data_IF_271320508454
#
_entry.id   IF_271320508454
#
_cell.length_a   1.000
_cell.length_b   1.000
_cell.length_c   1.000
_cell.angle_alpha   90.00
_cell.angle_beta   90.00
_cell.angle_gamma   90.00
#
_symmetry.space_group_name_H-M   'P 1'
#
loop_
_entity.id
_entity.type
_entity.pdbx_description
1 polymer ?
#
# COMPACT_ATOMS: atom_id res chain seq x y z
N UNK A 1 6.23 19.02 -30.63
CA UNK A 1 5.73 19.78 -29.63
C UNK A 1 4.01 19.38 -29.39
N UNK A 2 3.31 18.58 -30.48
CA UNK A 2 2.18 18.26 -30.32
C UNK A 2 2.43 16.74 -29.87
N UNK A 3 3.37 16.25 -30.28
CA UNK A 3 3.52 14.85 -30.07
C UNK A 3 4.04 14.73 -28.47
N UNK A 4 5.02 15.53 -28.11
CA UNK A 4 5.20 15.62 -26.23
C UNK A 4 4.32 16.10 -25.51
N UNK A 5 3.21 16.82 -25.94
CA UNK A 5 2.23 17.38 -24.89
C UNK A 5 1.26 16.04 -24.94
N UNK A 6 1.25 15.00 -26.10
CA UNK A 6 0.29 13.81 -25.87
C UNK A 6 1.15 12.24 -25.16
N UNK A 7 2.48 12.79 -25.05
CA UNK A 7 3.24 11.77 -24.43
C UNK A 7 2.79 12.05 -23.35
N UNK A 8 3.03 13.41 -22.63
CA UNK A 8 2.88 13.83 -20.93
C UNK A 8 1.85 13.39 -20.60
N UNK A 9 0.72 13.71 -21.74
CA UNK A 9 -0.66 13.60 -21.10
C UNK A 9 -1.13 12.06 -20.73
N UNK A 10 -0.38 10.85 -21.57
CA UNK A 10 -0.87 9.55 -21.33
C UNK A 10 0.13 9.14 -19.82
N UNK A 11 1.06 9.91 -19.86
CA UNK A 11 2.45 9.82 -18.83
C UNK A 11 1.33 9.84 -17.31
N UNK A 12 1.43 11.48 -17.55
CA UNK A 12 0.26 11.52 -16.34
C UNK A 12 -1.33 11.08 -15.87
N UNK A 13 -1.91 10.45 -17.16
CA UNK A 13 -2.93 9.61 -16.95
C UNK A 13 -2.53 8.21 -15.80
N UNK A 14 -1.55 7.88 -16.84
CA UNK A 14 -0.95 6.36 -16.27
C UNK A 14 -0.52 6.69 -14.44
N UNK A 15 0.53 7.69 -14.03
CA UNK A 15 0.21 7.96 -12.76
C UNK A 15 -0.79 8.00 -11.76
N UNK A 16 -1.86 8.71 -12.44
CA UNK A 16 -2.84 8.86 -11.91
C UNK A 16 -3.86 7.50 -11.26
N UNK A 17 -3.52 6.69 -12.32
CA UNK A 17 -4.13 5.28 -11.99
C UNK A 17 -3.38 4.59 -11.39
N UNK A 18 -2.15 4.75 -11.32
CA UNK A 18 -1.54 3.77 -10.22
C UNK A 18 -1.93 4.62 -8.84
N UNK A 19 -2.20 5.48 -8.50
CA UNK A 19 -2.55 6.07 -7.00
C UNK A 19 -3.70 5.68 -6.45
N UNK A 20 -4.48 5.06 -7.32
CA UNK A 20 -5.77 4.48 -7.07
C UNK A 20 -5.56 3.17 -5.70
N UNK A 21 -4.84 2.43 -5.81
CA UNK A 21 -4.68 0.85 -5.15
C UNK A 21 -3.49 1.31 -4.21
N UNK A 22 -3.89 2.16 -3.27
CA UNK A 22 -3.31 1.56 -1.95
C UNK A 22 -4.39 0.98 -0.65
N UNK A 23 -3.28 0.33 -1.07
CA UNK A 23 -3.20 -0.79 0.31
C UNK A 23 -2.87 -0.50 1.65
N UNK A 24 -3.80 -0.73 2.57
CA UNK A 24 -3.46 0.54 3.70
C UNK A 24 -2.10 0.05 4.57
N UNK A 25 -1.04 0.83 4.43
CA UNK A 25 0.12 0.73 5.12
C UNK A 25 0.25 0.86 6.60
N UNK A 26 0.93 -0.02 7.35
CA UNK A 26 1.21 -0.25 8.96
C UNK A 26 2.61 -0.61 9.39
N UNK A 27 2.98 -0.28 10.39
CA UNK A 27 4.36 -1.10 10.97
C UNK A 27 5.60 0.04 10.14
N UNK A 28 6.79 -0.54 10.49
CA UNK A 28 7.89 0.24 10.36
C UNK A 28 7.93 1.44 9.13
N UNK A 29 6.87 0.53 8.13
CA UNK A 29 7.20 0.63 6.63
C UNK A 29 6.13 2.41 7.49
N UNK A 30 5.09 2.54 7.82
CA UNK A 30 4.08 3.36 7.94
C UNK A 30 4.43 4.09 9.29
N UNK A 31 5.42 4.63 9.73
CA UNK A 31 6.10 5.46 11.37
C UNK A 31 5.35 4.36 12.55
N UNK A 32 5.38 3.18 12.08
CA UNK A 32 4.50 2.45 13.47
C UNK A 32 2.75 2.36 13.08
N UNK A 33 2.39 2.75 12.15
CA UNK A 33 1.05 3.05 12.31
C UNK A 33 0.26 1.78 12.38
N UNK A 34 -0.59 1.53 12.92
CA UNK A 34 -1.75 0.29 13.14
C UNK A 34 -2.51 0.30 12.10
N UNK A 35 -2.88 -0.76 11.96
CA UNK A 35 -3.91 -0.71 10.97
C UNK A 35 -5.26 -0.89 11.62
N UNK A 36 -6.51 -0.01 10.53
CA UNK A 36 -7.71 0.02 10.68
C UNK A 36 -8.40 -1.48 10.99
N UNK A 37 -9.59 -1.39 11.99
CA UNK A 37 -10.67 -2.68 12.51
C UNK A 37 -9.65 -3.91 13.17
N UNK A 38 -8.38 -3.61 13.57
CA UNK A 38 -7.79 -4.75 14.13
C UNK A 38 -7.26 -5.63 13.11
N UNK A 39 -7.00 -5.13 12.08
CA UNK A 39 -5.97 -6.18 10.84
C UNK A 39 -4.76 -6.03 11.54
N UNK A 40 -4.40 -7.03 11.02
CA UNK A 40 -2.92 -7.88 10.95
C UNK A 40 -1.96 -6.76 10.12
N UNK A 41 -0.89 -6.25 10.66
CA UNK A 41 -0.11 -5.72 10.08
C UNK A 41 1.06 -6.58 9.68
N UNK A 42 1.80 -7.50 8.40
CA UNK A 42 2.29 -8.00 7.60
C UNK A 42 3.59 -7.70 8.09
N UNK A 43 4.57 -8.57 7.81
CA UNK A 43 6.12 -8.14 7.36
C UNK A 43 6.47 -6.74 7.16
N UNK A 44 5.59 -7.54 5.85
CA UNK A 44 5.97 -6.13 4.88
C UNK A 44 5.56 -4.54 4.73
N UNK A 45 4.42 -4.68 5.96
CA UNK A 45 3.93 -2.82 6.18
C UNK A 45 3.16 -2.65 5.52
N UNK A 46 1.72 -3.94 5.48
CA UNK A 46 0.67 -3.95 4.73
C UNK A 46 -0.51 -4.75 5.25
N UNK A 47 -1.54 -4.38 6.11
CA UNK A 47 -3.05 -4.18 6.57
C UNK A 47 -3.53 -5.89 5.25
N UNK A 48 -3.88 -6.39 6.67
CA UNK A 48 -5.06 -7.84 6.33
C UNK A 48 -5.13 -8.83 7.32
N UNK A 49 -6.04 -9.94 6.65
CA UNK A 49 -6.52 -11.06 7.76
C UNK A 49 -5.99 -12.33 7.77
N UNK A 50 -5.32 -12.56 6.20
CA UNK A 50 -4.85 -13.49 6.12
C UNK A 50 -3.29 -14.04 7.27
N UNK A 51 -3.26 -15.56 6.52
CA UNK A 51 -1.92 -16.03 7.36
C UNK A 51 -0.65 -15.00 6.68
N UNK A 52 -0.39 -14.52 5.31
CA UNK A 52 0.51 -13.85 4.90
C UNK A 52 0.68 -12.46 5.35
N UNK A 53 -0.47 -12.24 6.50
CA UNK A 53 -0.51 -11.16 7.45
C UNK A 53 -0.15 -11.20 8.87
N UNK A 54 -0.96 -12.06 9.18
CA UNK A 54 -1.20 -12.93 10.42
C UNK A 54 -0.05 -13.27 11.09
N UNK A 55 0.89 -13.50 10.36
CA UNK A 55 1.81 -15.24 10.48
C UNK A 55 2.95 -14.74 10.83
N UNK A 56 4.26 -15.61 10.98
CA UNK A 56 5.20 -14.54 10.96
C UNK A 56 5.81 -13.64 10.37
N UNK A 57 6.58 -12.97 11.24
CA UNK A 57 6.98 -11.60 11.17
C UNK A 57 6.05 -10.25 10.78
N UNK A 58 4.50 -10.82 11.26
CA UNK A 58 3.27 -10.05 11.88
C UNK A 58 4.19 -8.71 12.74
N UNK A 59 4.17 -7.49 12.64
CA UNK A 59 4.34 -6.19 13.03
C UNK A 59 3.75 -5.75 14.43
N UNK A 60 2.55 -6.09 13.98
CA UNK A 60 0.83 -5.34 15.06
C UNK A 60 -0.37 -6.39 15.02
N UNK A 61 -0.83 -6.82 15.79
CA UNK A 61 -2.57 -7.11 15.62
C UNK A 61 -2.23 -8.47 15.26
N UNK A 62 -1.35 -9.28 15.64
CA UNK A 62 -1.40 -10.62 15.07
C UNK A 62 -2.53 -11.50 15.60
N UNK A 63 -3.47 -11.30 16.63
CA UNK A 63 -4.10 -12.24 17.25
C UNK A 63 -5.36 -12.11 16.78
#
# INVERSE_FOLDING_TARGET
>A
MKMMKFVVLVITILALLLSAANAQQCGSQASGALCANGLCCSQYGYCGTTPAYCGPGCQSQCN
#
